data_IF_170538014510
#
_entry.id   IF_170538014510
#
_cell.length_a   1.000
_cell.length_b   1.000
_cell.length_c   1.000
_cell.angle_alpha   90.00
_cell.angle_beta   90.00
_cell.angle_gamma   90.00
#
_symmetry.space_group_name_H-M   'P 1'
#
loop_
_entity.id
_entity.type
_entity.pdbx_description
1 polymer ?
#
# COMPACT_ATOMS: atom_id res chain seq x y z
N UNK A 1 -2.20 19.81 -17.67
CA UNK A 1 -2.48 21.41 -18.49
C UNK A 1 -3.21 22.80 -17.97
N UNK A 2 -3.26 23.16 -18.81
CA UNK A 2 -4.07 24.39 -18.09
C UNK A 2 -5.50 25.02 -19.04
N UNK A 3 -6.30 25.63 -18.54
CA UNK A 3 -7.71 26.21 -19.14
C UNK A 3 -7.29 27.48 -20.19
N UNK A 4 -6.41 28.15 -19.64
CA UNK A 4 -6.05 29.63 -20.44
C UNK A 4 -7.21 30.41 -20.07
N UNK A 5 -7.57 31.04 -21.60
CA UNK A 5 -8.50 31.85 -21.55
C UNK A 5 -9.79 31.45 -21.81
N UNK A 6 -10.20 30.59 -20.80
CA UNK A 6 -11.82 30.63 -20.53
C UNK A 6 -12.88 31.45 -20.28
N UNK A 7 -14.34 31.21 -20.06
CA UNK A 7 -15.14 32.34 -19.57
C UNK A 7 -15.65 32.70 -18.33
N UNK A 8 -14.35 32.37 -17.59
CA UNK A 8 -13.44 32.86 -16.03
C UNK A 8 -12.44 32.05 -15.75
N UNK A 9 -11.94 32.82 -14.65
CA UNK A 9 -11.11 32.45 -13.76
C UNK A 9 -11.39 30.85 -13.37
N UNK A 10 -12.38 30.74 -13.05
CA UNK A 10 -13.00 29.58 -11.90
C UNK A 10 -13.87 28.73 -13.10
N UNK A 11 -14.40 28.81 -14.07
CA UNK A 11 -15.37 28.02 -15.38
C UNK A 11 -14.17 27.48 -15.52
N UNK A 12 -14.48 25.31 -15.99
CA UNK A 12 -13.96 25.20 -16.06
C UNK A 12 -14.15 24.88 -17.82
N UNK A 13 -12.98 24.40 -18.39
CA UNK A 13 -12.62 24.48 -20.12
C UNK A 13 -13.12 22.54 -20.64
N UNK A 14 -14.26 22.31 -20.99
CA UNK A 14 -14.36 20.90 -21.94
C UNK A 14 -12.88 21.19 -22.73
N UNK A 15 -12.90 21.49 -23.43
CA UNK A 15 -11.93 21.50 -25.04
C UNK A 15 -10.18 20.87 -24.12
N UNK A 16 -9.93 21.78 -22.42
CA UNK A 16 -8.65 21.86 -22.32
C UNK A 16 -8.70 19.98 -21.26
N UNK A 17 -10.00 19.82 -20.48
CA UNK A 17 -9.96 18.43 -20.25
C UNK A 17 -10.05 17.29 -21.28
N UNK A 18 -10.44 17.55 -22.61
CA UNK A 18 -10.28 16.50 -23.56
C UNK A 18 -8.45 16.32 -23.82
N UNK A 19 -8.26 17.67 -24.01
CA UNK A 19 -6.41 17.42 -24.28
C UNK A 19 -5.77 17.19 -23.21
N UNK A 20 -5.95 17.03 -21.87
CA UNK A 20 -5.54 16.79 -20.79
C UNK A 20 -5.50 15.12 -20.81
N UNK A 21 -6.31 14.67 -20.79
CA UNK A 21 -7.08 13.27 -21.14
C UNK A 21 -5.98 12.62 -22.17
N UNK A 22 -5.85 13.10 -23.85
CA UNK A 22 -5.72 12.68 -24.65
C UNK A 22 -4.07 12.62 -24.12
N UNK A 23 -3.46 13.76 -23.69
CA UNK A 23 -2.30 13.65 -23.43
C UNK A 23 -1.68 12.56 -22.67
N UNK A 24 -2.18 12.53 -21.17
CA UNK A 24 -1.72 11.10 -20.36
C UNK A 24 -2.01 10.08 -21.30
N UNK A 25 -3.06 9.49 -21.82
CA UNK A 25 -3.27 8.46 -22.88
C UNK A 25 -1.69 8.39 -23.51
N UNK A 26 -1.34 9.28 -24.08
CA UNK A 26 -0.26 9.00 -24.99
C UNK A 26 1.26 9.18 -24.15
N UNK A 27 0.88 9.43 -23.08
CA UNK A 27 2.10 9.79 -22.60
C UNK A 27 2.20 8.53 -21.41
N UNK A 28 1.28 7.58 -21.27
CA UNK A 28 1.01 6.24 -20.53
C UNK A 28 1.34 5.25 -21.85
N UNK A 29 2.16 5.56 -22.80
CA UNK A 29 2.47 4.86 -24.01
C UNK A 29 1.96 4.78 -24.81
N UNK A 30 0.74 5.30 -25.16
CA UNK A 30 -0.19 5.45 -26.32
C UNK A 30 -1.46 4.50 -26.17
N UNK A 31 -1.98 4.26 -24.97
CA UNK A 31 -3.08 3.67 -24.66
C UNK A 31 -3.71 3.82 -25.29
N UNK A 32 -4.74 2.88 -25.85
CA UNK A 32 -5.84 3.16 -26.44
C UNK A 32 -7.09 3.87 -25.17
N UNK A 33 -8.04 4.83 -25.82
CA UNK A 33 -9.35 5.30 -25.01
C UNK A 33 -9.72 4.24 -24.31
N UNK A 34 -10.30 3.26 -25.63
CA UNK A 34 -11.33 2.09 -25.10
C UNK A 34 -10.68 0.79 -24.36
N UNK A 35 -9.53 1.31 -24.01
CA UNK A 35 -8.47 -0.09 -22.85
C UNK A 35 -8.62 0.71 -21.64
N UNK A 36 -9.46 1.74 -21.31
CA UNK A 36 -9.58 2.33 -20.05
C UNK A 36 -10.76 1.99 -19.43
N UNK A 37 -10.69 1.32 -18.85
CA UNK A 37 -12.42 0.51 -18.15
C UNK A 37 -13.22 1.59 -17.19
N UNK A 38 -11.85 2.29 -16.37
CA UNK A 38 -13.12 3.41 -15.56
C UNK A 38 -12.51 4.30 -15.27
N UNK A 39 -12.55 5.85 -15.11
CA UNK A 39 -13.00 7.38 -14.72
C UNK A 39 -13.22 7.13 -13.19
N UNK A 40 -12.28 7.62 -12.09
CA UNK A 40 -12.51 8.63 -11.26
C UNK A 40 -12.55 10.02 -11.71
N UNK A 41 -13.46 10.24 -11.92
CA UNK A 41 -13.45 11.73 -12.12
C UNK A 41 -13.32 13.12 -11.02
N UNK A 42 -13.05 14.04 -11.24
CA UNK A 42 -12.68 15.03 -10.90
C UNK A 42 -14.39 15.18 -9.62
N UNK A 43 -15.60 15.60 -10.76
CA UNK A 43 -16.72 14.93 -10.32
C UNK A 43 -17.01 15.69 -9.22
N UNK A 44 -17.39 17.13 -8.77
CA UNK A 44 -17.65 18.16 -7.99
C UNK A 44 -19.49 18.25 -7.34
N UNK A 45 -19.92 17.21 -8.60
CA UNK A 45 -21.29 17.82 -7.61
C UNK A 45 -22.06 19.17 -8.37
N UNK A 46 -21.55 19.69 -9.22
CA UNK A 46 -22.07 21.16 -9.87
C UNK A 46 -21.86 21.41 -10.87
N UNK A 47 -23.53 22.18 -10.93
CA UNK A 47 -24.51 22.51 -12.05
C UNK A 47 -23.96 23.07 -13.24
N UNK A 48 -22.59 23.42 -13.54
CA UNK A 48 -22.26 23.67 -14.43
C UNK A 48 -20.72 22.60 -15.05
N UNK A 49 -20.12 22.02 -13.68
CA UNK A 49 -18.82 21.70 -14.24
C UNK A 49 -19.11 19.89 -14.35
N UNK A 50 -19.88 19.59 -14.01
CA UNK A 50 -20.18 17.91 -14.36
C UNK A 50 -21.03 17.44 -15.04
N UNK A 51 -21.57 18.72 -16.30
CA UNK A 51 -21.85 18.25 -17.64
C UNK A 51 -20.73 18.64 -18.21
N UNK A 52 -19.67 19.40 -18.26
CA UNK A 52 -18.53 19.61 -19.08
C UNK A 52 -17.30 18.86 -19.24
N UNK A 53 -17.47 18.09 -17.92
CA UNK A 53 -16.27 17.26 -17.51
C UNK A 53 -16.79 15.53 -17.98
N UNK A 54 -18.74 15.73 -18.49
CA UNK A 54 -19.28 14.30 -18.84
C UNK A 54 -18.70 14.35 -20.39
N UNK A 55 -19.03 15.69 -20.76
CA UNK A 55 -18.95 15.60 -22.57
C UNK A 55 -17.73 15.42 -22.81
N UNK A 56 -16.36 15.68 -21.91
CA UNK A 56 -14.99 15.89 -22.55
C UNK A 56 -14.75 13.97 -22.09
N UNK A 57 -15.41 12.95 -21.33
CA UNK A 57 -15.44 11.71 -21.04
C UNK A 57 -15.75 11.30 -22.02
N UNK A 58 -17.63 11.76 -22.14
CA UNK A 58 -17.69 11.17 -24.14
C UNK A 58 -17.21 11.42 -25.12
N UNK A 59 -16.93 12.44 -25.35
CA UNK A 59 -16.00 12.86 -26.62
C UNK A 59 -14.37 12.46 -26.67
N UNK A 60 -14.28 11.43 -25.46
CA UNK A 60 -12.89 11.52 -25.45
C UNK A 60 -12.82 9.76 -25.50
N UNK A 61 -13.01 9.05 -23.95
CA UNK A 61 -13.25 7.12 -23.28
C UNK A 61 -14.31 6.96 -24.12
N UNK A 62 -15.50 8.14 -24.37
CA UNK A 62 -16.55 7.26 -25.07
C UNK A 62 -17.34 6.90 -26.49
N UNK A 63 -15.74 7.62 -26.98
CA UNK A 63 -15.99 7.11 -28.36
C UNK A 63 -14.99 5.44 -28.87
N UNK A 64 -15.55 4.81 -29.72
CA UNK A 64 -15.14 3.67 -30.28
C UNK A 64 -14.77 2.68 -29.13
N UNK A 65 -16.16 2.34 -28.11
CA UNK A 65 -16.25 1.21 -27.26
C UNK A 65 -16.88 0.29 -28.07
N UNK A 66 -17.09 -0.88 -27.70
CA UNK A 66 -18.20 -2.24 -27.90
C UNK A 66 -19.20 -1.57 -26.87
N UNK A 67 -20.87 -1.67 -27.15
CA UNK A 67 -21.32 -1.53 -26.27
C UNK A 67 -22.07 -2.38 -24.70
N UNK A 68 -21.17 -3.66 -24.64
CA UNK A 68 -20.98 -4.43 -23.84
C UNK A 68 -19.67 -3.78 -22.81
N UNK A 69 -18.77 -3.23 -23.24
CA UNK A 69 -17.60 -2.63 -22.79
C UNK A 69 -17.81 -0.74 -22.51
N UNK A 70 -18.99 -0.55 -21.47
CA UNK A 70 -18.78 0.76 -21.49
C UNK A 70 -17.36 1.43 -20.54
N UNK A 71 -17.18 2.54 -20.33
CA UNK A 71 -16.50 3.44 -19.53
C UNK A 71 -17.30 3.29 -18.39
N UNK A 72 -16.84 2.87 -17.12
CA UNK A 72 -17.12 2.94 -15.72
C UNK A 72 -17.08 4.65 -15.37
N UNK A 73 -17.72 5.28 -14.75
CA UNK A 73 -17.93 6.63 -14.45
C UNK A 73 -17.92 6.69 -12.84
N UNK A 74 -17.36 7.47 -11.83
CA UNK A 74 -17.90 7.36 -10.45
C UNK A 74 -16.85 8.48 -9.66
N UNK A 75 -17.44 9.07 -8.69
CA UNK A 75 -16.46 9.75 -8.04
C UNK A 75 -16.54 9.87 -6.59
N UNK A 76 -15.31 9.79 -5.83
CA UNK A 76 -15.03 9.42 -4.40
C UNK A 76 -16.12 10.07 -3.54
N UNK A 77 -16.26 11.60 -3.83
CA UNK A 77 -16.11 13.10 -3.42
C UNK A 77 -17.59 12.29 -2.77
N UNK A 78 -18.71 11.53 -3.60
CA UNK A 78 -19.72 11.20 -3.27
C UNK A 78 -20.18 10.56 -1.73
N UNK A 79 -18.74 9.99 -1.76
CA UNK A 79 -18.36 9.23 -0.26
C UNK A 79 -18.25 10.26 0.97
N UNK A 80 -17.10 10.85 0.88
CA UNK A 80 -16.65 11.51 1.38
C UNK A 80 -16.27 13.40 1.54
N UNK A 81 -16.90 14.01 0.80
CA UNK A 81 -17.25 15.43 0.06
C UNK A 81 -15.55 15.39 -0.59
N UNK A 82 -15.54 16.98 -1.02
CA UNK A 82 -14.23 17.27 -1.83
C UNK A 82 -12.83 18.00 -0.67
N UNK A 83 -12.26 16.94 -0.80
CA UNK A 83 -10.87 16.63 0.34
C UNK A 83 -9.72 18.22 -0.01
N UNK A 84 -10.31 19.05 -1.21
CA UNK A 84 -9.56 19.82 -1.78
C UNK A 84 -8.39 19.60 -2.06
N UNK A 85 -6.71 19.99 -1.83
CA UNK A 85 -5.74 19.01 -2.25
C UNK A 85 -5.02 17.89 -1.91
N UNK A 86 -5.96 16.97 -1.21
CA UNK A 86 -5.98 15.83 -1.08
C UNK A 86 -6.85 15.44 -2.24
N UNK A 87 -7.74 16.19 -3.04
CA UNK A 87 -9.08 15.48 -3.69
C UNK A 87 -8.23 14.36 -4.67
N UNK A 88 -6.87 14.34 -5.49
CA UNK A 88 -7.00 13.37 -6.30
C UNK A 88 -6.00 12.38 -5.74
N UNK A 89 -5.26 12.53 -4.89
CA UNK A 89 -4.88 11.46 -4.05
C UNK A 89 -6.00 10.94 -3.55
N UNK A 90 -6.72 10.77 -2.72
CA UNK A 90 -7.94 10.03 -2.60
C UNK A 90 -8.66 9.25 -3.73
N UNK A 91 -8.66 9.76 -5.23
CA UNK A 91 -9.77 9.05 -6.14
C UNK A 91 -8.37 8.16 -6.64
N UNK A 92 -7.09 8.35 -6.34
CA UNK A 92 -5.78 7.37 -6.56
C UNK A 92 -6.08 6.18 -5.42
N UNK A 93 -6.02 6.21 -4.41
CA UNK A 93 -6.34 5.15 -3.45
C UNK A 93 -7.36 4.77 -3.96
N UNK A 94 -8.86 5.47 -3.74
CA UNK A 94 -9.72 4.49 -4.37
C UNK A 94 -9.65 3.27 -5.65
N UNK A 95 -9.13 4.00 -6.50
CA UNK A 95 -9.07 3.02 -8.12
C UNK A 95 -7.98 2.23 -7.59
N UNK A 96 -6.40 2.26 -7.02
CA UNK A 96 -5.84 1.30 -6.35
C UNK A 96 -6.31 0.14 -5.81
N UNK A 97 -7.11 0.58 -5.08
CA UNK A 97 -7.99 -0.31 -3.93
C UNK A 97 -9.03 -1.03 -4.58
N UNK A 98 -9.67 -0.70 -5.63
CA UNK A 98 -10.62 -1.43 -6.66
C UNK A 98 -10.01 -1.79 -7.54
N UNK A 99 -8.85 -1.77 -7.93
CA UNK A 99 -7.91 -2.75 -8.57
C UNK A 99 -7.33 -3.93 -7.71
N UNK A 100 -7.15 -3.65 -7.04
CA UNK A 100 -6.55 -5.02 -5.68
C UNK A 100 -8.04 -6.05 -5.04
N UNK A 101 -9.12 -5.18 -5.18
CA UNK A 101 -9.94 -5.99 -4.99
C UNK A 101 -10.94 -6.37 -6.02
N UNK A 102 -10.50 -5.94 -7.03
CA UNK A 102 -11.62 -6.42 -8.51
C UNK A 102 -12.87 -5.75 -8.77
N UNK A 103 -12.99 -5.18 -7.85
CA UNK A 103 -14.08 -4.45 -7.74
C UNK A 103 -14.55 -2.62 -8.10
N UNK A 104 -15.45 -2.50 -8.71
CA UNK A 104 -15.35 -0.82 -8.73
C UNK A 104 -16.72 -0.60 -7.92
N UNK A 105 -16.18 0.29 -6.96
CA UNK A 105 -17.06 0.63 -5.77
C UNK A 105 -18.87 1.69 -6.44
N UNK A 106 -19.84 1.47 -6.08
CA UNK A 106 -21.03 2.45 -6.15
C UNK A 106 -20.32 4.14 -6.14
N UNK A 107 -20.84 4.96 -7.05
CA UNK A 107 -21.22 6.60 -6.55
C UNK A 107 -22.22 6.41 -6.27
N UNK A 108 -22.28 7.70 -5.13
CA UNK A 108 -23.63 7.87 -4.02
C UNK A 108 -24.22 9.37 -5.09
N UNK A 109 -25.54 9.30 -4.56
CA UNK A 109 -26.55 10.60 -4.73
C UNK A 109 -27.05 10.67 -6.07
N UNK A 110 -26.73 9.09 -7.12
CA UNK A 110 -27.08 9.40 -8.59
C UNK A 110 -28.53 8.67 -8.77
N UNK A 111 -29.44 8.82 -7.95
CA UNK A 111 -30.83 8.06 -7.97
C UNK A 111 -31.33 8.48 -9.49
N UNK A 112 -31.14 9.55 -10.27
CA UNK A 112 -31.52 9.70 -11.64
C UNK A 112 -30.01 10.46 -12.49
N UNK A 113 -29.67 9.79 -14.13
CA UNK A 113 -28.35 10.70 -14.54
C UNK A 113 -29.13 12.31 -15.02
N UNK A 114 -28.20 13.00 -14.70
CA UNK A 114 -28.27 14.50 -15.11
C UNK A 114 -28.75 14.52 -16.24
N UNK A 115 -30.15 15.43 -17.13
CA UNK A 115 -30.13 15.33 -17.99
C UNK A 115 -29.92 16.74 -18.39
N UNK A 116 -29.19 17.49 -18.08
CA UNK A 116 -28.34 18.27 -18.81
C UNK A 116 -26.85 17.34 -19.40
N UNK A 117 -26.98 15.87 -19.70
CA UNK A 117 -26.18 15.54 -20.00
C UNK A 117 -26.63 14.60 -20.76
N UNK A 118 -25.81 14.47 -22.39
CA UNK A 118 -26.62 13.45 -23.38
C UNK A 118 -25.44 12.32 -23.59
N UNK A 119 -26.19 11.68 -22.43
CA UNK A 119 -25.60 9.81 -22.59
C UNK A 119 -25.55 8.98 -23.52
N UNK A 120 -25.90 9.27 -24.59
CA UNK A 120 -26.18 8.89 -25.57
C UNK A 120 -25.20 9.22 -27.01
N UNK A 121 -24.58 9.90 -26.24
CA UNK A 121 -23.35 10.87 -27.16
C UNK A 121 -22.06 9.60 -26.75
N UNK A 122 -22.14 8.70 -26.27
CA UNK A 122 -21.18 7.76 -26.54
C UNK A 122 -21.04 7.03 -24.88
N UNK A 123 -20.29 5.80 -24.73
CA UNK A 123 -20.39 4.74 -23.67
C UNK A 123 -19.63 4.96 -22.84
N UNK A 124 -20.60 5.75 -22.08
CA UNK A 124 -19.97 5.93 -20.74
C UNK A 124 -21.32 5.46 -20.06
N UNK A 125 -20.53 4.92 -18.71
CA UNK A 125 -22.38 4.49 -17.73
C UNK A 125 -21.70 4.80 -16.22
N UNK A 126 -22.66 5.41 -15.29
CA UNK A 126 -22.56 5.98 -14.27
C UNK A 126 -22.44 4.55 -12.97
N UNK A 127 -21.65 4.43 -12.32
CA UNK A 127 -21.49 3.39 -11.30
C UNK A 127 -22.34 3.81 -9.71
N UNK A 128 -23.97 3.07 -10.90
CA UNK A 128 -24.76 3.15 -9.70
C UNK A 128 -24.79 2.19 -8.86
N UNK A 129 -24.64 1.38 -8.90
CA UNK A 129 -24.10 0.07 -8.28
C UNK A 129 -22.31 -0.56 -8.69
N UNK A 130 -22.05 -1.30 -7.52
CA UNK A 130 -21.23 -2.12 -7.74
C UNK A 130 -20.62 -2.55 -8.71
N UNK A 131 -20.04 -2.51 -9.14
CA UNK A 131 -19.90 -3.60 -9.90
C UNK A 131 -18.77 -4.72 -9.89
N UNK A 132 -18.54 -5.73 -10.40
CA UNK A 132 -17.17 -6.69 -10.27
C UNK A 132 -16.68 -6.46 -11.80
N UNK A 133 -15.11 -5.53 -11.43
CA UNK A 133 -14.06 -5.71 -12.67
C UNK A 133 -14.30 -6.89 -13.14
N UNK A 134 -13.70 -6.82 -14.45
CA UNK A 134 -13.71 -8.02 -15.04
C UNK A 134 -12.15 -8.10 -15.37
N UNK A 135 -11.83 -9.55 -15.41
CA UNK A 135 -10.36 -9.92 -15.75
C UNK A 135 -10.31 -10.47 -17.58
N UNK A 136 -9.87 -9.47 -18.19
CA UNK A 136 -9.61 -9.28 -19.37
C UNK A 136 -7.99 -9.85 -19.60
N UNK A 137 -7.58 -9.91 -21.30
CA UNK A 137 -6.69 -10.51 -21.68
C UNK A 137 -5.44 -9.13 -21.29
N UNK A 138 -5.60 -8.23 -20.87
CA UNK A 138 -5.07 -6.93 -20.04
C UNK A 138 -5.34 -6.17 -18.80
N UNK A 139 -4.52 -5.89 -18.30
CA UNK A 139 -4.34 -5.42 -17.51
C UNK A 139 -5.61 -4.43 -17.04
N UNK A 140 -6.61 -4.48 -15.93
CA UNK A 140 -7.20 -3.40 -15.57
C UNK A 140 -6.50 -1.95 -15.77
N UNK A 141 -7.36 -0.79 -16.13
CA UNK A 141 -7.12 0.52 -16.41
C UNK A 141 -7.86 1.24 -15.79
N UNK A 142 -7.68 2.51 -15.21
CA UNK A 142 -8.36 3.44 -14.95
C UNK A 142 -7.68 4.67 -14.98
N UNK A 143 -8.00 5.89 -15.35
CA UNK A 143 -8.08 7.38 -15.46
C UNK A 143 -8.75 8.33 -14.04
N UNK A 144 -8.27 8.79 -13.07
CA UNK A 144 -8.48 9.70 -12.40
C UNK A 144 -7.78 11.08 -12.38
N UNK A 145 -9.12 12.26 -12.54
CA UNK A 145 -9.27 13.34 -13.45
C UNK A 145 -9.03 14.17 -12.05
N UNK A 146 -8.51 15.29 -12.06
CA UNK A 146 -8.63 17.06 -10.96
C UNK A 146 -8.55 17.89 -11.74
N UNK A 147 -9.40 18.88 -11.51
CA UNK A 147 -9.58 20.04 -12.35
C UNK A 147 -9.62 21.07 -10.86
N UNK A 148 -8.67 22.04 -10.92
CA UNK A 148 -8.42 23.07 -10.15
C UNK A 148 -8.86 24.05 -10.45
N UNK A 149 -9.62 24.69 -9.39
CA UNK A 149 -10.61 26.40 -9.59
C UNK A 149 -9.36 27.18 -10.08
N UNK A 150 -8.28 26.93 -10.35
CA UNK A 150 -7.21 28.12 -11.16
C UNK A 150 -6.79 27.47 -12.10
N UNK A 151 -7.45 26.80 -12.96
CA UNK A 151 -7.88 26.26 -14.46
C UNK A 151 -6.70 24.71 -14.65
N UNK A 152 -5.68 24.77 -13.44
CA UNK A 152 -4.78 23.62 -13.37
C UNK A 152 -5.62 22.32 -13.57
N UNK A 153 -5.57 21.37 -15.04
CA UNK A 153 -6.12 19.95 -14.83
C UNK A 153 -4.81 19.24 -14.83
N UNK A 154 -4.93 18.15 -14.32
CA UNK A 154 -4.12 17.12 -14.02
C UNK A 154 -5.39 15.88 -14.64
N UNK A 155 -4.51 14.53 -15.59
CA UNK A 155 -5.11 13.45 -15.22
C UNK A 155 -4.49 12.53 -15.56
N UNK A 156 -4.32 11.39 -14.44
CA UNK A 156 -2.98 10.20 -14.64
C UNK A 156 -3.90 8.71 -15.02
N UNK A 157 -3.25 8.03 -15.62
CA UNK A 157 -3.67 6.87 -15.83
C UNK A 157 -2.70 6.32 -15.02
N UNK A 158 -3.89 5.05 -14.23
CA UNK A 158 -3.42 3.69 -13.51
C UNK A 158 -3.40 2.59 -13.77
N UNK A 159 -2.86 1.44 -13.89
CA UNK A 159 -2.54 0.20 -14.86
C UNK A 159 -2.25 -1.00 -13.40
N UNK A 160 -3.26 -1.76 -13.46
CA UNK A 160 -2.83 -2.91 -12.54
C UNK A 160 -1.61 -3.52 -12.42
N UNK A 161 -1.00 -3.61 -11.41
CA UNK A 161 -0.04 -4.91 -11.31
C UNK A 161 0.26 -5.86 -11.76
N UNK A 162 1.60 -6.16 -12.83
CA UNK A 162 1.84 -7.87 -13.41
C UNK A 162 1.06 -8.32 -11.97
N UNK A 163 0.98 -9.71 -12.76
CA UNK A 163 1.15 -11.17 -11.69
C UNK A 163 2.18 -11.03 -11.12
N UNK A 164 1.73 -11.41 -9.72
CA UNK A 164 3.06 -11.70 -8.94
C UNK A 164 3.45 -12.90 -8.91
N UNK A 165 3.55 -13.63 -9.75
CA UNK A 165 3.99 -15.20 -9.56
C UNK A 165 5.29 -15.20 -9.72
N UNK A 166 6.10 -14.92 -9.41
CA UNK A 166 8.06 -15.08 -8.63
C UNK A 166 7.83 -15.50 -7.69
N UNK A 167 8.21 -16.31 -7.49
CA UNK A 167 9.53 -16.75 -5.77
C UNK A 167 10.26 -15.73 -5.63
N UNK A 168 10.06 -15.21 -4.59
CA UNK A 168 10.76 -13.94 -4.41
C UNK A 168 12.79 -14.15 -4.48
N UNK A 169 12.81 -13.62 -5.47
CA UNK A 169 14.34 -13.57 -5.89
C UNK A 169 15.59 -13.34 -4.72
N UNK A 170 15.51 -14.45 -4.13
CA UNK A 170 17.03 -14.75 -3.29
C UNK A 170 17.83 -13.79 -3.70
N UNK A 171 18.28 -12.31 -3.44
CA UNK A 171 19.57 -11.88 -3.89
C UNK A 171 20.61 -13.45 -3.27
N UNK A 172 22.07 -13.26 -4.64
CA UNK A 172 22.69 -14.16 -3.54
C UNK A 172 23.56 -13.07 -2.83
N UNK A 173 24.56 -13.85 -1.84
CA UNK A 173 24.89 -13.70 -0.80
C UNK A 173 25.99 -12.86 -1.32
N UNK A 174 26.07 -11.27 -1.02
CA UNK A 174 27.44 -10.69 -1.34
C UNK A 174 28.69 -11.07 0.13
N UNK A 175 29.29 -12.05 -0.44
CA UNK A 175 30.33 -12.57 0.38
C UNK A 175 31.31 -12.24 -0.08
N UNK A 176 32.38 -11.11 0.59
CA UNK A 176 33.78 -10.85 0.52
C UNK A 176 33.85 -10.39 1.46
N UNK A 177 34.36 -10.96 2.72
CA UNK A 177 34.79 -10.08 3.36
C UNK A 177 36.91 -10.41 2.89
N UNK A 178 37.23 -9.34 3.19
CA UNK A 178 39.43 -9.48 2.44
C UNK A 178 39.55 -10.14 3.95
N UNK A 179 40.47 -11.15 3.77
CA UNK A 179 41.00 -11.99 4.79
C UNK A 179 42.37 -11.25 4.65
N UNK A 180 42.76 -10.56 5.44
CA UNK A 180 43.66 -9.89 6.60
C UNK A 180 43.33 -8.97 7.68
N UNK A 181 43.68 -9.55 8.97
CA UNK A 181 43.82 -8.67 9.92
C UNK A 181 44.79 -9.36 11.04
N UNK A 182 46.11 -8.78 10.81
CA UNK A 182 46.96 -9.38 12.25
C UNK A 182 46.44 -9.05 13.61
N UNK A 183 47.09 -9.43 14.62
CA UNK A 183 46.47 -9.35 15.98
C UNK A 183 47.45 -7.98 16.67
N UNK A 184 46.51 -7.77 17.40
CA UNK A 184 47.24 -6.36 18.41
C UNK A 184 45.67 -6.26 19.59
N UNK A 185 46.69 -6.25 20.66
CA UNK A 185 45.81 -6.22 22.08
C UNK A 185 45.09 -5.25 22.38
N UNK A 186 44.08 -5.12 23.15
CA UNK A 186 43.36 -4.38 23.64
C UNK A 186 42.05 -4.05 23.13
N UNK A 187 40.97 -4.28 23.98
CA UNK A 187 39.58 -3.93 24.02
C UNK A 187 39.10 -2.69 24.24
N UNK A 188 38.61 -1.88 23.10
CA UNK A 188 37.56 -0.64 23.33
C UNK A 188 36.54 -1.06 22.11
N UNK A 189 35.60 -1.62 22.09
CA UNK A 189 34.31 -2.19 21.16
C UNK A 189 33.69 -0.96 21.37
N UNK A 190 33.31 0.64 21.16
CA UNK A 190 32.03 0.72 20.16
C UNK A 190 31.47 -0.20 19.42
N UNK A 191 30.29 -1.00 20.28
CA UNK A 191 29.38 -1.69 19.33
C UNK A 191 29.06 -1.08 18.38
N UNK A 192 28.28 -2.22 17.16
CA UNK A 192 28.18 -1.89 15.98
C UNK A 192 26.71 -0.80 16.25
N UNK A 193 25.98 0.11 15.42
CA UNK A 193 24.77 -0.02 15.17
C UNK A 193 24.41 -0.76 15.09
N UNK A 194 23.04 -0.91 15.18
CA UNK A 194 22.09 -2.79 14.80
C UNK A 194 21.79 -2.57 13.57
N UNK A 195 22.42 -1.78 12.87
CA UNK A 195 21.71 -1.50 11.30
C UNK A 195 22.71 -2.35 10.31
N UNK A 196 23.79 -2.99 10.78
CA UNK A 196 24.87 -3.76 9.88
C UNK A 196 24.21 -5.95 10.60
N UNK A 197 23.79 -6.09 11.39
CA UNK A 197 22.89 -7.04 11.58
C UNK A 197 22.10 -8.01 10.69
N UNK A 198 21.40 -7.37 10.47
CA UNK A 198 20.31 -7.28 8.91
C UNK A 198 20.37 -7.52 7.93
N UNK A 199 20.93 -6.64 7.31
CA UNK A 199 21.19 -6.84 6.17
C UNK A 199 21.36 -7.70 5.66
N UNK A 200 20.78 -8.30 5.09
CA UNK A 200 21.24 -9.93 3.64
C UNK A 200 21.31 -11.13 4.42
N UNK A 201 20.68 -11.55 5.31
CA UNK A 201 20.76 -13.07 6.04
C UNK A 201 19.55 -13.69 4.46
N UNK A 202 19.56 -15.05 3.81
CA UNK A 202 19.08 -15.66 3.11
C UNK A 202 17.57 -15.71 3.98
N UNK A 203 16.59 -16.10 3.30
CA UNK A 203 15.58 -16.92 3.99
C UNK A 203 15.61 -18.45 4.04
N UNK A 204 16.25 -18.68 5.47
CA UNK A 204 16.73 -20.11 5.47
C UNK A 204 15.40 -20.48 5.62
N UNK A 205 14.67 -21.60 4.50
CA UNK A 205 13.63 -22.68 4.59
C UNK A 205 13.98 -23.46 5.88
N UNK A 206 14.03 -22.83 6.97
CA UNK A 206 13.94 -23.96 8.41
C UNK A 206 13.02 -24.87 8.61
N UNK A 207 12.92 -25.75 7.74
CA UNK A 207 11.53 -26.72 7.85
C UNK A 207 11.58 -26.84 9.57
N UNK A 208 10.24 -26.35 10.05
CA UNK A 208 10.02 -26.69 11.33
C UNK A 208 10.14 -26.06 12.67
N UNK A 209 10.94 -25.08 12.93
CA UNK A 209 10.76 -24.17 14.40
C UNK A 209 9.76 -23.51 14.09
N UNK A 210 8.95 -24.03 15.32
CA UNK A 210 7.82 -23.31 15.82
C UNK A 210 8.12 -22.41 16.54
N UNK A 211 9.20 -22.03 17.12
CA UNK A 211 10.44 -21.35 17.87
C UNK A 211 10.79 -20.11 16.80
N UNK A 212 9.91 -18.82 16.96
CA UNK A 212 10.51 -17.84 16.03
C UNK A 212 11.09 -16.09 16.77
N UNK A 213 11.15 -15.46 16.75
CA UNK A 213 11.64 -14.59 17.49
C UNK A 213 10.89 -13.22 16.84
N UNK A 214 9.61 -12.65 17.69
CA UNK A 214 8.77 -11.65 17.45
C UNK A 214 9.85 -10.48 18.07
N UNK A 215 9.68 -9.43 16.89
CA UNK A 215 10.68 -8.03 17.18
C UNK A 215 9.50 -6.84 17.39
N UNK A 216 9.07 -5.99 18.36
CA UNK A 216 8.69 -5.28 18.65
C UNK A 216 9.17 -4.38 18.89
N UNK A 217 9.11 -2.69 18.44
CA UNK A 217 9.55 -1.42 19.15
C UNK A 217 8.94 -0.41 18.82
N UNK A 218 9.38 0.59 19.62
CA UNK A 218 8.25 2.08 19.29
C UNK A 218 9.59 3.18 20.06
N UNK A 219 8.64 4.45 19.95
CA UNK A 219 9.66 5.51 20.75
C UNK A 219 9.68 5.87 22.22
N UNK A 220 8.59 5.37 22.33
CA UNK A 220 7.80 5.25 23.74
C UNK A 220 7.32 4.35 24.55
N UNK A 221 7.26 3.74 25.82
CA UNK A 221 6.27 2.85 26.05
C UNK A 221 5.29 2.59 25.76
N UNK A 222 3.71 3.62 25.84
CA UNK A 222 2.49 3.63 25.36
C UNK A 222 2.39 3.12 23.87
N UNK A 223 3.53 3.75 22.65
CA UNK A 223 3.54 3.53 21.65
C UNK A 223 4.02 1.99 21.41
N UNK A 224 4.82 1.73 22.67
CA UNK A 224 4.92 -0.13 22.45
C UNK A 224 3.62 -1.06 22.60
N UNK A 225 2.93 -0.57 23.63
CA UNK A 225 2.13 -0.99 24.18
C UNK A 225 0.97 -1.04 23.39
N UNK A 226 0.56 0.04 21.95
CA UNK A 226 -0.43 -0.14 21.04
C UNK A 226 0.13 -0.90 19.98
N UNK A 227 1.85 -1.00 19.85
CA UNK A 227 2.57 -1.73 18.71
C UNK A 227 1.97 -3.08 19.13
N UNK A 228 2.08 -3.41 20.12
CA UNK A 228 1.23 -5.20 20.77
C UNK A 228 0.27 -5.31 20.20
N UNK A 229 -0.51 -4.39 20.49
CA UNK A 229 -2.10 -4.63 20.53
C UNK A 229 -2.48 -4.61 19.05
N UNK A 230 -1.78 -3.90 18.16
CA UNK A 230 -1.87 -4.17 16.68
C UNK A 230 -1.65 -5.54 15.77
N UNK A 231 -0.30 -5.57 16.67
CA UNK A 231 0.51 -7.01 16.16
C UNK A 231 -0.46 -8.19 16.53
N UNK A 232 -0.94 -8.28 17.97
CA UNK A 232 -1.21 -9.25 18.23
C UNK A 232 -3.06 -9.16 17.29
N UNK A 233 -3.52 -8.47 16.75
CA UNK A 233 -4.49 -8.24 16.10
C UNK A 233 -4.01 -9.19 14.81
N UNK A 234 -3.54 -8.65 14.22
CA UNK A 234 -2.56 -9.11 12.54
C UNK A 234 -2.70 -10.90 12.92
N UNK A 235 -1.87 -11.39 14.18
CA UNK A 235 -1.21 -12.23 14.20
C UNK A 235 -2.21 -13.21 14.66
N UNK A 236 -3.78 -12.75 15.10
CA UNK A 236 -5.21 -13.82 15.62
C UNK A 236 -5.67 -13.72 14.30
N UNK A 237 -5.56 -12.78 13.21
CA UNK A 237 -6.69 -12.79 12.07
C UNK A 237 -5.92 -13.75 10.81
N UNK A 238 -4.97 -14.25 11.39
CA UNK A 238 -4.23 -15.77 10.43
C UNK A 238 -3.89 -15.61 8.88
N UNK A 239 -3.92 -13.99 8.66
CA UNK A 239 -4.15 -13.83 7.57
C UNK A 239 -2.33 -13.52 6.82
N UNK A 240 -1.27 -14.05 7.75
CA UNK A 240 -0.28 -13.91 7.11
C UNK A 240 0.36 -14.96 7.71
N UNK A 241 1.56 -16.30 7.05
CA UNK A 241 2.16 -16.97 7.64
C UNK A 241 2.78 -16.82 9.05
N UNK A 242 3.69 -17.69 9.74
CA UNK A 242 4.31 -17.32 11.15
C UNK A 242 5.43 -16.42 10.66
N UNK A 243 6.14 -17.50 10.03
CA UNK A 243 7.50 -16.63 9.20
C UNK A 243 7.42 -15.46 8.97
N UNK A 244 6.58 -15.45 7.90
CA UNK A 244 6.59 -14.22 7.48
C UNK A 244 6.36 -12.65 8.24
N UNK A 245 5.75 -13.01 9.26
CA UNK A 245 5.06 -11.84 10.08
C UNK A 245 6.40 -11.91 10.99
N UNK A 246 7.25 -12.75 11.13
CA UNK A 246 7.98 -12.49 12.25
C UNK A 246 9.53 -11.73 11.08
N UNK A 247 9.54 -12.39 9.88
CA UNK A 247 10.42 -11.68 9.02
C UNK A 247 10.09 -10.21 8.64
N UNK A 248 8.89 -9.94 8.71
CA UNK A 248 8.56 -8.79 8.69
C UNK A 248 8.35 -7.40 9.97
N UNK A 249 8.27 -7.96 10.72
CA UNK A 249 8.58 -7.53 12.27
C UNK A 249 10.33 -7.19 12.15
N UNK A 250 11.15 -8.08 11.92
CA UNK A 250 12.34 -8.05 12.01
C UNK A 250 12.99 -6.99 10.99
N UNK A 251 13.05 -7.38 9.71
CA UNK A 251 13.43 -6.42 8.54
C UNK A 251 12.42 -5.58 8.27
N UNK A 252 10.89 -5.25 8.31
CA UNK A 252 10.40 -4.38 7.50
C UNK A 252 9.99 -3.32 8.34
N UNK A 253 10.58 -3.30 9.68
CA UNK A 253 10.23 -2.30 10.53
C UNK A 253 11.66 -1.30 11.13
N UNK A 254 11.57 0.19 11.09
CA UNK A 254 12.87 0.92 12.00
C UNK A 254 12.81 -0.11 13.11
N UNK A 255 14.02 -0.23 14.21
CA UNK A 255 14.32 -0.83 15.22
C UNK A 255 14.38 0.17 16.42
N UNK A 256 13.99 0.96 17.19
CA UNK A 256 13.60 1.93 18.10
C UNK A 256 13.56 1.75 19.08
N UNK A 257 13.81 2.52 20.33
CA UNK A 257 14.65 2.50 21.78
C UNK A 257 13.74 1.97 22.24
N UNK A 258 12.67 1.53 22.45
CA UNK A 258 11.82 1.00 23.49
C UNK A 258 11.68 -0.62 22.73
N UNK A 259 12.09 -1.50 23.33
CA UNK A 259 12.07 -3.00 22.65
C UNK A 259 11.47 -4.12 23.43
N UNK A 260 10.73 -4.83 22.83
CA UNK A 260 10.12 -6.38 23.17
C UNK A 260 10.53 -7.39 22.19
N UNK A 261 11.11 -8.14 23.00
CA UNK A 261 11.23 -9.73 22.06
C UNK A 261 10.56 -10.82 22.59
N UNK A 262 9.60 -11.32 21.92
CA UNK A 262 9.50 -12.67 22.21
C UNK A 262 9.57 -13.84 21.54
N UNK A 263 10.15 -14.88 22.18
CA UNK A 263 10.94 -16.24 21.09
C UNK A 263 9.57 -17.13 21.80
N UNK A 264 9.17 -17.45 20.64
CA UNK A 264 7.92 -18.91 20.60
C UNK A 264 7.28 -18.65 19.33
N UNK A 265 6.13 -19.35 19.62
CA UNK A 265 5.29 -20.16 18.29
C UNK A 265 4.22 -18.49 18.24
N UNK A 266 3.72 -18.63 17.23
CA UNK A 266 2.28 -17.43 17.18
C UNK A 266 1.55 -17.60 18.75
N UNK A 267 1.03 -18.70 19.17
CA UNK A 267 0.17 -18.22 20.20
C UNK A 267 0.98 -17.51 21.63
N UNK A 268 2.41 -17.78 21.78
CA UNK A 268 3.06 -17.34 22.50
C UNK A 268 3.17 -15.57 22.40
N UNK A 269 3.11 -15.27 21.12
CA UNK A 269 3.23 -13.72 20.66
C UNK A 269 2.12 -13.07 21.02
N UNK A 270 0.73 -13.92 20.09
CA UNK A 270 -0.58 -13.18 20.66
C UNK A 270 -0.53 -13.19 21.88
N UNK A 271 -0.48 -14.26 23.26
CA UNK A 271 -0.34 -14.05 24.30
C UNK A 271 0.50 -12.99 25.14
N UNK A 272 1.87 -12.89 24.77
CA UNK A 272 2.63 -11.75 25.10
C UNK A 272 2.10 -10.57 24.83
N UNK A 273 1.80 -10.00 23.65
CA UNK A 273 1.48 -8.81 22.83
C UNK A 273 0.19 -8.13 23.58
N UNK A 274 -0.31 -9.16 23.77
CA UNK A 274 -1.71 -8.82 25.00
C UNK A 274 -1.27 -8.62 25.76
N UNK A 275 -0.56 -8.70 26.60
CA UNK A 275 -0.59 -8.81 28.22
C UNK A 275 0.25 -7.31 28.19
N UNK A 276 1.43 -7.20 27.05
CA UNK A 276 2.36 -5.72 26.92
C UNK A 276 1.16 -4.85 26.51
N UNK A 277 0.28 -5.07 25.67
CA UNK A 277 -0.68 -3.88 25.35
C UNK A 277 -1.74 -3.47 26.55
N UNK A 278 -1.96 -4.81 27.71
CA UNK A 278 -2.44 -3.87 28.68
C UNK A 278 -1.27 -3.11 30.07
N UNK A 279 -0.26 -3.40 29.28
CA UNK A 279 0.80 -2.83 30.05
C UNK A 279 1.51 -3.83 31.31
N UNK A 280 1.10 -5.13 31.21
CA UNK A 280 1.60 -6.36 31.89
C UNK A 280 3.05 -6.99 31.67
N UNK A 281 3.82 -7.53 32.08
CA UNK A 281 5.12 -8.35 31.46
C UNK A 281 4.89 -9.68 31.60
N UNK A 282 4.97 -9.92 30.40
CA UNK A 282 4.76 -11.72 29.94
C UNK A 282 6.03 -12.97 30.14
N UNK A 283 5.97 -13.93 30.20
CA UNK A 283 7.30 -14.68 30.37
C UNK A 283 7.72 -14.63 29.37
N UNK A 284 9.01 -14.76 29.05
CA UNK A 284 9.75 -14.84 28.09
C UNK A 284 9.91 -13.50 27.20
N UNK A 285 9.37 -12.15 27.56
CA UNK A 285 9.58 -11.26 26.89
C UNK A 285 10.85 -10.30 27.45
N UNK A 286 11.93 -9.96 26.94
CA UNK A 286 13.26 -9.41 27.23
C UNK A 286 12.80 -7.74 26.63
N UNK A 287 13.18 -7.00 28.26
CA UNK A 287 13.90 -5.14 27.43
C UNK A 287 14.31 -4.84 28.21
N UNK A 288 15.51 -4.24 28.04
CA UNK A 288 16.65 -3.50 28.06
C UNK A 288 18.18 -3.98 27.56
N UNK A 289 19.14 -3.35 28.01
CA UNK A 289 20.43 -3.96 27.18
C UNK A 289 21.09 -5.32 27.65
N UNK A 290 21.94 -5.19 26.88
CA UNK A 290 22.65 -6.81 26.69
C UNK A 290 24.30 -6.79 27.19
N UNK A 291 23.77 -7.75 28.25
CA UNK A 291 25.46 -8.12 29.36
C UNK A 291 25.80 -9.41 28.78
N UNK A 292 27.16 -9.91 28.02
CA UNK A 292 27.43 -11.04 27.79
C UNK A 292 27.85 -11.37 29.43
N UNK A 293 27.80 -12.61 30.47
CA UNK A 293 28.11 -13.00 31.22
C UNK A 293 28.74 -14.60 31.46
N UNK A 294 30.09 -14.80 31.03
CA UNK A 294 30.45 -15.95 31.30
C UNK A 294 30.85 -16.85 32.87
N UNK A 295 29.98 -17.49 32.72
CA UNK A 295 30.27 -18.65 34.27
C UNK A 295 31.36 -19.41 34.28
N UNK A 296 32.17 -19.60 35.45
CA UNK A 296 33.16 -20.73 35.58
C UNK A 296 32.73 -21.84 35.74
N UNK A 297 33.44 -22.61 36.25
CA UNK A 297 33.13 -24.49 36.34
C UNK A 297 31.65 -24.77 37.43
N UNK A 298 31.24 -25.34 36.85
CA UNK A 298 29.89 -25.72 37.96
C UNK A 298 28.09 -25.75 36.97
N UNK A 299 28.14 -24.91 35.37
CA UNK A 299 27.06 -24.77 34.52
C UNK A 299 27.20 -25.92 33.66
N UNK A 300 27.72 -26.85 33.87
CA UNK A 300 27.77 -28.01 32.80
C UNK A 300 26.85 -28.72 33.37
N UNK A 301 26.43 -29.62 32.58
CA UNK A 301 24.92 -30.62 32.82
C UNK A 301 25.10 -31.63 31.32
N UNK A 302 24.48 -32.98 31.78
CA UNK A 302 24.29 -34.17 30.94
C UNK A 302 23.34 -33.71 29.58
N UNK A 303 24.22 -33.67 28.34
CA UNK A 303 23.05 -33.17 27.26
C UNK A 303 23.46 -31.96 27.24
N UNK A 304 24.01 -31.08 27.71
CA UNK A 304 24.12 -29.89 26.96
C UNK A 304 24.58 -29.28 25.77
N UNK A 305 23.64 -28.78 25.05
CA UNK A 305 24.20 -28.52 23.68
C UNK A 305 23.86 -29.01 23.12
N UNK A 306 22.91 -30.19 23.32
CA UNK A 306 22.29 -31.06 22.05
C UNK A 306 21.38 -30.92 20.81
N UNK A 307 20.63 -30.12 21.30
CA UNK A 307 19.42 -29.60 20.24
C UNK A 307 19.65 -27.98 20.01
N UNK A 308 20.68 -27.64 20.16
CA UNK A 308 21.35 -26.48 19.64
C UNK A 308 21.57 -26.09 17.86
#
# INVERSE_FOLDING_TARGET
>A
NQDGASNGLTAPNGPSQQRVIRQALASAGGIPASEVDAVEAHGTGTALGDPIEAQALLATYGQDRPGDRPLWLGSIKSNIGHTQGAAGVAGVIKMVLAMRRGVLPRTLHVAEPSPQIDWSAGEVRLLTEAQQWPVLDRPRRAGVSSFGISGTNAHVILEQAPPTDAPPAVAPPTDALPADVPPTDAFLVEGPSADGFLAGAPRADVPGSEVLPWVLSARTDEALRAQAGRVAAVAESGTAEAGDLAYALATGRALLDRRAVVVGDRENLVAAARTLSEGGIASGLLQGGIVFVFPGQGSQWLGMAVEL
#
